data_IF_574615559528
#
_entry.id   IF_574615559528
#
_cell.length_a   1.000
_cell.length_b   1.000
_cell.length_c   1.000
_cell.angle_alpha   90.00
_cell.angle_beta   90.00
_cell.angle_gamma   90.00
#
_symmetry.space_group_name_H-M   'P 1'
#
loop_
_entity.id
_entity.type
_entity.pdbx_description
1 polymer ?
#
# COMPACT_ATOMS: atom_id res chain seq x y z
N UNK A 1 -39.80 24.03 -22.67
CA UNK A 1 -38.02 24.22 -22.97
C UNK A 1 -37.42 22.67 -23.53
N UNK A 2 -37.29 22.52 -24.40
CA UNK A 2 -36.62 21.08 -25.07
C UNK A 2 -35.36 20.70 -25.11
N UNK A 3 -35.30 20.23 -23.83
CA UNK A 3 -34.01 19.89 -23.44
C UNK A 3 -33.33 18.89 -24.75
N UNK A 4 -32.26 18.91 -25.28
CA UNK A 4 -31.42 18.38 -26.34
C UNK A 4 -31.20 17.18 -25.86
N UNK A 5 -31.32 15.66 -26.10
CA UNK A 5 -31.38 14.45 -25.54
C UNK A 5 -29.92 14.02 -25.83
N UNK A 6 -29.51 14.57 -27.14
CA UNK A 6 -27.95 14.33 -27.52
C UNK A 6 -26.60 15.16 -26.58
N UNK A 7 -27.47 15.93 -25.97
CA UNK A 7 -26.34 16.44 -25.22
C UNK A 7 -26.06 16.05 -23.73
N UNK A 8 -27.51 15.47 -23.18
CA UNK A 8 -27.13 14.40 -21.98
C UNK A 8 -26.66 13.06 -21.99
N UNK A 9 -26.73 12.50 -23.54
CA UNK A 9 -25.98 11.44 -23.37
C UNK A 9 -24.92 11.53 -23.88
N UNK A 10 -24.26 12.85 -24.96
CA UNK A 10 -22.97 13.24 -24.74
C UNK A 10 -21.85 13.38 -22.84
N UNK A 11 -23.20 13.89 -22.02
CA UNK A 11 -22.52 14.00 -20.92
C UNK A 11 -21.93 12.58 -20.15
N UNK A 12 -23.37 11.60 -20.37
CA UNK A 12 -23.07 10.44 -20.21
C UNK A 12 -22.26 9.36 -20.68
N UNK A 13 -21.58 9.40 -21.72
CA UNK A 13 -20.75 8.82 -22.22
C UNK A 13 -19.36 9.74 -21.74
N UNK A 14 -19.16 10.73 -21.70
CA UNK A 14 -18.17 11.28 -21.04
C UNK A 14 -18.16 10.92 -19.97
N UNK A 15 -18.80 11.09 -18.45
CA UNK A 15 -18.65 10.19 -17.11
C UNK A 15 -18.33 8.81 -17.41
N UNK A 16 -18.71 8.25 -18.51
CA UNK A 16 -18.58 6.31 -18.56
C UNK A 16 -17.02 6.47 -18.59
N UNK A 17 -16.57 7.12 -19.77
CA UNK A 17 -15.03 7.17 -19.46
C UNK A 17 -14.01 7.76 -18.88
N UNK A 18 -14.68 8.39 -17.99
CA UNK A 18 -13.91 8.95 -17.16
C UNK A 18 -13.83 8.44 -16.08
N UNK A 19 -14.63 7.32 -15.56
CA UNK A 19 -14.72 6.56 -14.70
C UNK A 19 -14.17 4.94 -14.57
N UNK A 20 -13.07 4.84 -15.44
CA UNK A 20 -12.46 3.66 -14.95
C UNK A 20 -11.32 3.29 -14.71
N UNK A 21 -10.75 4.68 -13.68
CA UNK A 21 -9.38 4.31 -12.92
C UNK A 21 -10.18 3.91 -11.28
N UNK A 22 -11.34 3.63 -10.72
CA UNK A 22 -11.96 4.06 -9.24
C UNK A 22 -11.37 2.55 -8.38
N UNK A 23 -10.82 1.65 -8.84
CA UNK A 23 -10.47 0.44 -8.14
C UNK A 23 -9.67 0.76 -7.00
N UNK A 24 -8.45 0.99 -7.04
CA UNK A 24 -7.08 0.64 -5.84
C UNK A 24 -6.73 2.16 -6.15
N UNK A 25 -6.00 2.55 -4.80
CA UNK A 25 -5.50 3.72 -4.52
C UNK A 25 -3.89 3.02 -4.27
N UNK A 26 -3.24 2.10 -3.96
CA UNK A 26 -2.39 1.50 -3.61
C UNK A 26 -0.83 1.13 -4.50
N UNK A 27 -1.84 0.34 -5.92
CA UNK A 27 -1.70 0.08 -7.16
C UNK A 27 -2.07 -0.33 -8.13
N UNK A 28 -2.47 0.46 -9.44
CA UNK A 28 -3.42 0.16 -10.29
C UNK A 28 -2.67 -1.18 -11.72
N UNK A 29 -1.37 -0.99 -10.97
CA UNK A 29 -0.30 -2.02 -11.87
C UNK A 29 0.59 -2.97 -11.32
N UNK A 30 0.33 -3.77 -12.00
CA UNK A 30 1.26 -5.60 -10.92
C UNK A 30 2.57 -4.91 -11.30
N UNK A 31 3.60 -4.98 -10.91
CA UNK A 31 5.05 -4.35 -10.75
C UNK A 31 6.08 -6.14 -10.52
N UNK A 32 6.22 -6.99 -11.75
CA UNK A 32 6.59 -8.44 -11.36
C UNK A 32 7.81 -7.94 -11.94
N UNK A 33 9.17 -8.03 -10.61
CA UNK A 33 10.49 -8.34 -11.70
C UNK A 33 10.59 -9.28 -12.55
N UNK A 34 11.12 -9.21 -13.39
CA UNK A 34 11.48 -9.74 -14.33
C UNK A 34 10.66 -10.76 -14.98
N UNK A 35 9.14 -10.81 -14.64
CA UNK A 35 8.03 -11.83 -15.41
C UNK A 35 7.05 -11.05 -16.23
N UNK A 36 6.30 -11.83 -17.03
CA UNK A 36 4.87 -11.60 -17.43
C UNK A 36 4.14 -12.52 -16.93
N UNK A 37 3.24 -11.85 -16.29
CA UNK A 37 2.20 -12.66 -15.55
C UNK A 37 0.77 -12.25 -16.46
N UNK A 38 -0.06 -13.18 -17.18
CA UNK A 38 -0.64 -13.11 -18.31
C UNK A 38 -2.18 -13.64 -16.99
N UNK A 39 -3.12 -12.30 -16.47
CA UNK A 39 -4.29 -12.85 -15.87
C UNK A 39 -5.77 -12.18 -16.93
N UNK A 40 -6.32 -13.18 -16.85
CA UNK A 40 -7.25 -12.73 -18.19
C UNK A 40 -8.86 -12.16 -17.53
N UNK A 41 -9.48 -11.08 -17.61
CA UNK A 41 -9.09 -10.26 -18.39
C UNK A 41 -7.88 -9.81 -17.40
N UNK A 42 -6.61 -9.05 -18.53
CA UNK A 42 -5.47 -8.79 -17.88
C UNK A 42 -5.35 -7.42 -17.08
N UNK A 43 -4.26 -7.10 -16.13
CA UNK A 43 -3.72 -5.97 -15.68
C UNK A 43 -2.65 -6.09 -16.43
N UNK A 44 -2.12 -4.66 -16.72
CA UNK A 44 -1.38 -3.97 -17.41
C UNK A 44 -0.10 -4.26 -16.88
N UNK A 45 0.76 -5.28 -17.20
CA UNK A 45 2.14 -5.49 -16.55
C UNK A 45 2.69 -5.72 -17.34
N UNK A 46 3.94 -4.33 -17.02
CA UNK A 46 4.63 -3.70 -17.00
C UNK A 46 6.07 -4.18 -16.84
N UNK A 47 7.18 -5.14 -17.90
CA UNK A 47 8.04 -5.42 -17.65
C UNK A 47 9.27 -4.21 -17.11
N UNK A 48 10.01 -4.02 -15.91
CA UNK A 48 10.83 -3.50 -15.28
C UNK A 48 12.30 -4.22 -15.39
N UNK A 49 12.96 -3.44 -15.76
CA UNK A 49 14.34 -3.84 -15.75
C UNK A 49 15.10 -3.66 -14.35
N UNK A 50 15.47 -4.65 -13.88
CA UNK A 50 16.12 -4.86 -12.46
C UNK A 50 17.13 -5.05 -13.05
N UNK A 51 18.44 -4.53 -12.48
CA UNK A 51 19.53 -5.25 -12.09
C UNK A 51 19.48 -6.86 -11.40
N UNK A 52 18.06 -6.78 -10.49
CA UNK A 52 18.40 -7.71 -9.21
C UNK A 52 17.18 -8.83 -9.96
N UNK A 53 17.14 -10.13 -9.42
CA UNK A 53 16.50 -11.16 -10.46
C UNK A 53 14.99 -10.90 -9.84
N UNK A 54 15.12 -10.88 -8.44
CA UNK A 54 13.83 -10.87 -7.65
C UNK A 54 13.72 -9.99 -6.62
N UNK A 55 12.87 -9.51 -5.80
CA UNK A 55 12.80 -8.28 -4.98
C UNK A 55 12.22 -9.59 -3.67
N UNK A 56 13.11 -8.98 -2.40
CA UNK A 56 12.82 -10.22 -1.59
C UNK A 56 12.21 -9.80 -0.58
N UNK A 57 11.73 -8.77 -0.34
CA UNK A 57 10.77 -7.50 0.86
C UNK A 57 9.51 -7.52 0.45
N UNK A 58 9.93 -6.07 -0.58
CA UNK A 58 8.77 -5.11 -0.96
C UNK A 58 9.16 -4.64 -2.15
N UNK A 59 7.86 -4.68 -3.08
CA UNK A 59 8.07 -3.86 -4.34
C UNK A 59 6.81 -2.83 -4.62
N UNK A 60 6.43 -1.99 -5.20
CA UNK A 60 5.64 -1.18 -5.70
C UNK A 60 6.43 -0.32 -7.01
N UNK A 61 5.04 0.70 -7.17
CA UNK A 61 5.37 1.19 -8.85
C UNK A 61 4.32 2.59 -9.02
N UNK A 62 4.76 3.78 -9.05
CA UNK A 62 4.00 4.95 -9.72
C UNK A 62 4.02 4.70 -11.23
N UNK A 63 2.95 4.62 -11.88
CA UNK A 63 2.14 4.85 -13.81
C UNK A 63 1.96 6.52 -13.69
N UNK A 64 2.62 7.04 -14.46
CA UNK A 64 1.72 8.24 -15.23
C UNK A 64 0.25 8.16 -15.49
N UNK A 65 -0.12 9.27 -16.08
CA UNK A 65 -1.66 8.73 -16.99
C UNK A 65 -1.68 8.48 -17.91
N UNK A 66 -0.67 7.51 -18.45
CA UNK A 66 -1.13 7.74 -19.55
C UNK A 66 -0.65 5.55 -19.81
N UNK A 67 -0.39 5.35 -18.05
CA UNK A 67 0.10 4.00 -17.77
C UNK A 67 1.77 3.76 -17.77
N UNK A 68 2.55 4.37 -18.39
CA UNK A 68 3.67 4.24 -18.23
C UNK A 68 4.03 4.23 -17.02
N UNK A 69 5.53 3.92 -16.52
CA UNK A 69 6.56 3.61 -14.93
C UNK A 69 6.75 5.27 -15.21
N UNK A 70 6.64 5.74 -14.09
CA UNK A 70 7.04 7.01 -13.82
C UNK A 70 8.32 7.01 -12.92
N UNK A 71 8.28 5.58 -11.60
CA UNK A 71 9.49 5.56 -11.04
C UNK A 71 8.52 4.38 -10.31
N UNK A 72 9.75 3.27 -9.50
CA UNK A 72 9.28 2.13 -9.02
C UNK A 72 10.49 1.80 -7.46
N UNK A 73 9.81 1.59 -6.50
CA UNK A 73 10.88 0.97 -5.82
C UNK A 73 10.98 -0.29 -5.50
N UNK A 74 12.01 -1.29 -5.39
CA UNK A 74 12.05 -2.56 -4.90
C UNK A 74 13.03 -2.76 -3.46
N UNK A 75 12.64 -3.63 -2.77
CA UNK A 75 13.30 -3.56 -1.30
C UNK A 75 14.68 -2.18 -0.68
N UNK A 76 13.66 -1.25 -0.78
CA UNK A 76 14.10 -0.23 -0.62
C UNK A 76 14.72 0.86 -1.57
N UNK A 77 15.19 0.35 -2.84
CA UNK A 77 15.60 0.98 -3.83
C UNK A 77 14.68 1.80 -4.71
N UNK A 78 14.96 2.57 -5.31
CA UNK A 78 14.37 3.74 -5.72
C UNK A 78 14.70 3.97 -7.01
N UNK A 79 13.92 3.11 -7.85
CA UNK A 79 14.71 3.64 -9.72
C UNK A 79 13.52 4.27 -10.50
N UNK A 80 14.29 4.83 -11.27
CA UNK A 80 13.10 5.57 -12.64
C UNK A 80 12.43 4.94 -13.46
N UNK A 81 11.90 5.12 -14.33
CA UNK A 81 10.92 3.97 -15.25
C UNK A 81 11.84 3.71 -16.49
N UNK A 82 13.45 4.60 -16.46
CA UNK A 82 14.04 3.61 -17.26
C UNK A 82 14.88 2.63 -16.64
N UNK A 83 14.56 2.32 -15.42
CA UNK A 83 15.27 1.62 -14.63
C UNK A 83 16.78 2.05 -13.97
N UNK A 84 17.19 3.28 -13.87
CA UNK A 84 18.27 4.18 -12.78
C UNK A 84 17.98 4.39 -11.83
N UNK A 85 19.20 3.95 -10.92
CA UNK A 85 18.82 4.34 -9.68
C UNK A 85 18.54 5.58 -8.85
N UNK A 86 17.72 6.32 -8.93
CA UNK A 86 17.45 7.43 -8.23
C UNK A 86 17.81 7.57 -6.93
N UNK A 87 17.75 7.02 -6.14
CA UNK A 87 17.95 6.65 -4.18
C UNK A 87 17.79 5.71 -3.79
N UNK A 88 18.30 5.49 -2.54
CA UNK A 88 17.69 4.69 -1.51
C UNK A 88 16.83 5.11 -0.30
N UNK A 89 15.82 4.32 0.10
CA UNK A 89 15.15 4.88 1.50
C UNK A 89 15.59 4.34 2.43
N UNK A 90 16.31 5.24 3.53
CA UNK A 90 17.59 4.60 4.20
C UNK A 90 16.59 5.49 5.78
N UNK A 91 16.49 4.70 6.85
CA UNK A 91 16.09 5.11 8.04
C UNK A 91 17.46 6.22 8.77
N UNK A 92 17.34 7.10 9.89
CA UNK A 92 18.07 7.94 10.12
C UNK A 92 19.24 6.81 10.92
N UNK A 93 19.44 5.81 11.68
CA UNK A 93 20.38 4.87 11.90
C UNK A 93 21.76 4.40 10.29
N UNK A 94 20.95 4.79 9.55
CA UNK A 94 21.48 4.53 8.46
C UNK A 94 21.27 2.84 7.72
N UNK A 95 20.14 2.37 8.57
CA UNK A 95 19.18 0.98 7.90
C UNK A 95 18.27 1.53 7.06
N UNK A 96 18.66 0.02 6.30
CA UNK A 96 17.62 0.59 4.86
C UNK A 96 15.79 -0.16 5.53
N UNK A 97 15.14 1.01 4.57
CA UNK A 97 13.67 0.53 5.25
C UNK A 97 13.31 -0.17 3.42
N UNK A 98 13.22 -1.36 3.88
CA UNK A 98 13.02 -2.27 3.13
C UNK A 98 11.48 -2.43 2.79
N UNK A 99 10.43 -1.89 3.48
CA UNK A 99 9.22 -2.08 3.24
C UNK A 99 8.64 -3.28 4.21
N UNK A 100 9.13 -4.57 4.35
CA UNK A 100 8.34 -5.70 5.22
C UNK A 100 7.70 -6.39 4.51
N UNK A 101 6.19 -6.63 4.61
CA UNK A 101 5.51 -7.05 3.56
C UNK A 101 5.19 -6.58 2.54
N UNK A 102 4.84 -5.33 2.61
CA UNK A 102 4.57 -4.10 1.71
C UNK A 102 5.44 -2.54 1.91
N UNK A 103 5.21 -1.97 0.25
CA UNK A 103 5.53 -0.45 0.82
C UNK A 103 4.46 0.03 -0.39
N UNK A 104 4.03 1.37 0.19
CA UNK A 104 3.01 2.45 -0.85
C UNK A 104 3.69 3.57 -0.80
N UNK A 105 3.30 3.78 -2.18
CA UNK A 105 3.75 5.14 -3.04
C UNK A 105 2.26 5.78 -3.31
N UNK A 106 2.34 7.35 -2.62
CA UNK A 106 1.05 8.04 -2.96
C UNK A 106 1.47 9.40 -3.10
N UNK A 107 0.62 10.03 -4.57
CA UNK A 107 1.06 11.67 -4.64
C UNK A 107 0.88 12.23 -3.21
N UNK A 108 1.83 13.16 -3.04
CA UNK A 108 1.52 14.32 -1.95
C UNK A 108 0.48 15.36 -2.34
N UNK A 109 -0.23 15.15 -1.52
CA UNK A 109 -1.65 16.27 -1.82
C UNK A 109 -1.44 17.22 -2.40
N UNK A 110 -1.76 18.18 -3.31
CA UNK A 110 -1.61 19.10 -4.13
C UNK A 110 -0.71 19.27 -4.59
N UNK A 111 0.12 18.55 -5.05
CA UNK A 111 1.40 18.35 -5.79
C UNK A 111 0.70 17.00 -6.97
N UNK A 112 1.86 17.67 -8.44
CA UNK A 112 1.61 16.64 -9.06
C UNK A 112 3.22 16.35 -9.40
N UNK A 113 3.81 16.43 -8.70
CA UNK A 113 5.24 15.98 -8.95
C UNK A 113 5.94 15.42 -7.62
N UNK A 114 5.38 15.35 -6.57
CA UNK A 114 5.82 14.92 -5.59
C UNK A 114 4.89 13.66 -4.71
N UNK A 115 5.98 12.25 -4.03
CA UNK A 115 5.37 11.65 -4.02
C UNK A 115 5.63 11.14 -2.75
N UNK A 116 4.74 10.35 -1.58
CA UNK A 116 5.10 9.65 -0.39
C UNK A 116 5.80 8.48 -0.80
N UNK A 117 6.95 7.85 -0.22
CA UNK A 117 7.15 6.30 -0.36
C UNK A 117 7.02 6.11 1.38
N UNK A 118 6.60 5.37 1.29
CA UNK A 118 6.16 4.50 2.47
C UNK A 118 6.19 3.50 2.94
N UNK A 119 7.16 3.08 3.75
CA UNK A 119 7.78 1.97 3.82
C UNK A 119 7.89 1.18 5.81
N UNK A 120 7.84 0.17 6.17
CA UNK A 120 8.55 -0.26 7.61
C UNK A 120 9.68 -0.69 7.37
N UNK A 121 10.95 -0.47 8.63
CA UNK A 121 11.80 -1.01 8.31
C UNK A 121 12.38 -2.14 9.18
N UNK A 122 12.77 -3.03 8.69
CA UNK A 122 12.99 -4.36 9.57
C UNK A 122 13.58 -3.57 11.03
N UNK A 123 13.57 -4.60 11.93
CA UNK A 123 14.14 -3.30 13.22
C UNK A 123 15.60 -3.54 13.01
N UNK A 124 16.49 -2.99 13.07
CA UNK A 124 17.98 -2.86 13.35
C UNK A 124 18.50 -2.88 14.93
N UNK A 125 17.61 -3.17 15.81
CA UNK A 125 17.85 -3.01 17.09
C UNK A 125 17.89 -4.51 17.82
N UNK A 126 18.12 -5.22 18.75
CA UNK A 126 17.70 -6.16 19.46
C UNK A 126 16.98 -7.38 18.97
N UNK A 127 16.53 -8.74 18.99
CA UNK A 127 15.83 -9.62 18.72
C UNK A 127 14.34 -9.09 19.39
N UNK A 128 13.33 -8.98 18.45
CA UNK A 128 11.81 -8.20 19.41
C UNK A 128 11.36 -6.93 19.39
N UNK A 129 12.57 -6.35 18.47
CA UNK A 129 12.53 -4.92 18.24
C UNK A 129 10.48 -4.93 17.27
N UNK A 130 10.15 -3.96 17.53
CA UNK A 130 8.92 -3.52 16.66
C UNK A 130 9.00 -2.80 15.70
N UNK A 131 8.84 -3.52 13.90
CA UNK A 131 9.01 -2.62 12.92
C UNK A 131 8.57 -1.52 12.76
N UNK A 132 9.52 -0.51 12.45
CA UNK A 132 9.56 1.04 12.52
C UNK A 132 8.77 1.57 11.17
N UNK A 133 7.86 2.42 10.86
CA UNK A 133 7.11 2.78 9.60
C UNK A 133 8.00 4.33 9.41
N UNK A 134 8.20 4.42 8.21
CA UNK A 134 9.10 5.32 8.12
C UNK A 134 8.54 6.27 6.55
N UNK A 135 8.91 7.34 6.62
CA UNK A 135 8.12 7.30 4.63
C UNK A 135 9.60 8.96 3.96
N UNK A 136 9.48 9.03 2.87
CA UNK A 136 10.72 9.70 2.40
C UNK A 136 9.52 10.44 1.03
N UNK A 137 10.09 11.74 0.92
CA UNK A 137 9.23 12.41 -0.24
C UNK A 137 9.87 12.08 -1.84
N UNK A 138 9.61 11.67 -2.50
CA UNK A 138 10.50 11.91 -3.82
C UNK A 138 9.52 12.65 -4.69
N UNK A 139 10.65 14.00 -5.80
CA UNK A 139 10.21 15.29 -6.41
C UNK A 139 10.66 14.72 -7.17
N UNK A 140 9.87 14.33 -8.00
CA UNK A 140 9.87 14.08 -9.85
C UNK A 140 10.35 15.61 -10.26
N UNK A 141 10.22 16.26 -10.21
CA UNK A 141 10.43 17.80 -11.16
C UNK A 141 12.06 17.86 -10.86
N UNK A 142 12.63 17.47 -9.65
CA UNK A 142 14.06 17.33 -9.21
C UNK A 142 15.26 16.86 -10.39
N UNK A 143 16.40 16.95 -10.92
CA UNK A 143 17.15 16.23 -11.28
C UNK A 143 17.96 14.74 -10.76
N UNK A 144 18.10 14.05 -11.36
CA UNK A 144 18.55 12.78 -10.75
C UNK A 144 19.72 13.45 -11.14
N UNK A 145 20.76 13.97 -9.80
CA UNK A 145 22.19 14.12 -9.55
C UNK A 145 22.80 13.30 -9.50
N UNK A 146 23.46 12.11 -10.55
CA UNK A 146 24.61 11.03 -10.54
C UNK A 146 25.68 11.93 -10.06
N UNK A 147 26.34 11.64 -8.75
CA UNK A 147 27.61 12.40 -8.18
C UNK A 147 28.44 10.89 -7.83
N UNK A 148 29.45 10.67 -8.51
CA UNK A 148 30.24 9.13 -7.71
C UNK A 148 29.65 7.98 -8.44
N UNK A 149 28.58 7.85 -9.14
CA UNK A 149 27.43 6.63 -9.10
C UNK A 149 26.78 6.10 -8.26
N UNK A 150 26.14 7.21 -7.47
CA UNK A 150 24.99 7.33 -6.77
C UNK A 150 24.00 8.85 -7.09
N UNK A 151 23.19 8.37 -7.27
CA UNK A 151 22.28 9.30 -7.50
C UNK A 151 21.66 9.96 -6.56
N UNK A 152 21.56 11.07 -6.10
CA UNK A 152 20.94 11.33 -5.07
C UNK A 152 20.46 13.11 -5.75
N UNK A 153 19.01 13.29 -5.28
CA UNK A 153 18.47 14.43 -5.58
C UNK A 153 17.22 14.61 -5.53
N UNK A 154 16.37 13.76 -6.17
CA UNK A 154 15.07 13.76 -6.21
C UNK A 154 14.30 13.91 -4.81
N UNK A 155 15.34 12.66 -4.06
CA UNK A 155 14.79 12.24 -2.71
C UNK A 155 14.65 13.46 -1.70
N UNK A 156 13.71 14.06 -1.15
CA UNK A 156 13.50 14.79 -0.13
C UNK A 156 13.82 14.26 1.54
N UNK A 157 13.76 14.93 2.44
CA UNK A 157 13.99 14.32 4.04
C UNK A 157 14.86 12.98 3.49
N UNK A 158 15.58 12.98 2.87
CA UNK A 158 16.81 11.77 3.41
C UNK A 158 17.48 11.82 4.47
N UNK A 159 17.81 11.66 5.18
CA UNK A 159 17.47 10.03 5.69
C UNK A 159 15.62 10.09 6.49
N UNK A 160 14.76 9.15 5.97
CA UNK A 160 13.50 8.88 5.91
C UNK A 160 12.79 9.64 7.39
N UNK A 161 11.99 9.99 7.33
CA UNK A 161 11.36 10.22 8.92
C UNK A 161 10.19 9.44 9.25
N UNK A 162 10.53 9.29 10.24
CA UNK A 162 10.15 8.48 10.96
C UNK A 162 8.31 8.58 11.44
N UNK A 163 7.42 7.70 11.17
CA UNK A 163 6.11 7.87 11.38
C UNK A 163 5.60 7.49 12.78
N UNK A 164 6.11 8.53 13.75
CA UNK A 164 5.81 8.02 15.29
C UNK A 164 6.04 9.75 16.02
N UNK A 165 4.87 10.51 15.60
CA UNK A 165 4.43 11.81 16.26
C UNK A 165 4.01 11.63 17.64
N UNK A 166 3.96 10.65 18.85
CA UNK A 166 3.95 10.42 19.97
C UNK A 166 4.61 9.91 20.74
N UNK A 167 5.38 9.15 20.24
CA UNK A 167 6.15 8.03 21.16
C UNK A 167 5.23 6.60 20.88
N UNK A 168 4.73 6.55 20.36
CA UNK A 168 3.86 5.61 20.07
C UNK A 168 4.26 3.92 20.22
N UNK A 169 4.20 2.83 20.73
CA UNK A 169 5.24 1.99 21.02
C UNK A 169 4.44 0.46 20.02
N UNK A 170 4.84 0.51 18.92
CA UNK A 170 4.49 -0.27 17.98
C UNK A 170 4.71 -1.60 18.60
N UNK A 171 3.63 -2.63 18.74
CA UNK A 171 3.95 -3.81 19.15
C UNK A 171 4.76 -4.59 18.43
N UNK A 172 5.53 -5.56 19.37
CA UNK A 172 6.43 -6.36 18.84
C UNK A 172 6.15 -7.55 17.99
N UNK A 173 5.54 -8.02 17.12
CA UNK A 173 4.79 -8.88 16.19
C UNK A 173 5.53 -9.18 15.36
N UNK A 174 6.80 -9.40 15.36
CA UNK A 174 7.60 -9.73 14.25
C UNK A 174 7.63 -8.70 12.59
N UNK A 175 7.75 -8.80 11.77
CA UNK A 175 8.15 -8.49 10.62
C UNK A 175 6.81 -8.22 9.86
N UNK A 176 6.06 -7.86 11.03
CA UNK A 176 4.27 -8.20 10.42
C UNK A 176 4.12 -6.60 10.64
N UNK A 177 4.17 -5.49 9.80
CA UNK A 177 3.78 -4.17 9.93
C UNK A 177 3.11 -3.94 8.53
N UNK A 178 1.73 -3.64 8.39
CA UNK A 178 0.83 -3.46 7.27
C UNK A 178 0.56 -2.38 7.10
N UNK A 179 0.50 -1.70 5.89
CA UNK A 179 0.00 -0.09 5.30
C UNK A 179 -1.03 -0.28 4.57
N UNK A 180 -1.95 0.27 4.53
CA UNK A 180 -2.62 0.67 3.89
C UNK A 180 -3.14 2.39 3.21
N UNK A 181 -3.60 2.76 2.44
CA UNK A 181 -3.35 4.22 1.77
C UNK A 181 -5.17 4.52 1.09
N UNK A 182 -5.48 5.70 1.90
CA UNK A 182 -6.57 5.85 1.33
C UNK A 182 -6.81 7.13 -0.06
N UNK A 183 -7.75 6.91 -0.98
CA UNK A 183 -7.63 8.26 -2.22
C UNK A 183 -7.55 9.46 -0.98
N UNK A 184 -7.63 10.50 -1.63
CA UNK A 184 -7.82 12.07 -1.31
C UNK A 184 -9.52 12.19 -0.93
N UNK A 185 -9.13 11.97 0.17
CA UNK A 185 -10.76 12.60 1.21
C UNK A 185 -11.24 13.85 0.88
N UNK A 186 -12.28 14.39 0.12
CA UNK A 186 -12.63 15.54 -0.81
C UNK A 186 -13.28 16.00 -0.02
N UNK A 187 -13.74 15.94 1.78
CA UNK A 187 -13.99 17.02 2.77
C UNK A 187 -12.76 17.49 3.63
N UNK A 188 -11.41 16.62 3.13
CA UNK A 188 -10.84 17.30 4.11
C UNK A 188 -9.28 17.57 3.30
N UNK A 189 -9.17 17.22 2.34
CA UNK A 189 -8.17 17.42 1.53
C UNK A 189 -6.70 16.94 1.43
N UNK A 190 -6.72 15.39 2.64
CA UNK A 190 -6.07 14.45 2.99
C UNK A 190 -5.88 13.38 2.65
N UNK A 191 -5.40 12.31 2.97
CA UNK A 191 -5.39 10.89 2.69
C UNK A 191 -4.86 10.08 4.34
N UNK A 192 -5.96 8.76 4.40
CA UNK A 192 -5.72 8.16 5.53
C UNK A 192 -4.56 7.33 5.19
N UNK A 193 -3.41 7.18 6.01
CA UNK A 193 -2.17 6.28 5.93
C UNK A 193 -2.92 5.17 7.49
N UNK A 194 -3.78 3.78 7.39
CA UNK A 194 -3.77 2.98 7.94
C UNK A 194 -2.60 2.31 8.03
N UNK A 195 -1.92 1.62 9.41
CA UNK A 195 -0.87 1.22 9.78
C UNK A 195 -1.51 0.25 10.97
N UNK A 196 -1.12 -1.34 10.54
CA UNK A 196 -1.34 -2.57 11.26
C UNK A 196 0.11 -3.20 11.86
N UNK A 197 0.31 -3.02 13.30
CA UNK A 197 0.93 -3.73 13.84
C UNK A 197 0.69 -4.79 14.85
N UNK A 198 -0.75 -6.07 14.21
CA UNK A 198 -1.34 -6.43 14.19
C UNK A 198 -2.20 -6.78 16.28
N UNK A 199 -2.02 -5.78 16.66
CA UNK A 199 -2.08 -4.83 18.03
C UNK A 199 -3.56 -4.17 17.86
N UNK A 200 -3.10 -3.36 16.99
CA UNK A 200 -3.70 -1.88 16.61
C UNK A 200 -3.94 -1.28 15.30
N UNK A 201 -4.97 -0.74 14.82
CA UNK A 201 -4.61 0.11 13.71
C UNK A 201 -4.42 1.48 14.15
N UNK A 202 -3.57 1.67 13.60
CA UNK A 202 -3.21 3.19 13.55
C UNK A 202 -3.29 3.95 12.60
N UNK A 203 -3.73 5.03 12.15
CA UNK A 203 -4.17 5.96 11.25
C UNK A 203 -3.42 7.23 11.70
N UNK A 204 -3.42 7.59 10.47
CA UNK A 204 -2.44 9.38 10.23
C UNK A 204 -2.85 9.18 9.03
N UNK A 205 -3.06 10.81 8.89
CA UNK A 205 -3.26 11.73 7.82
C UNK A 205 -2.13 12.26 7.09
N UNK A 206 -2.33 12.24 5.80
CA UNK A 206 -0.96 12.63 5.00
C UNK A 206 -1.87 13.68 4.28
N UNK A 207 -0.92 14.76 4.53
CA UNK A 207 -1.37 16.11 3.84
C UNK A 207 -0.10 16.15 2.82
N UNK A 208 -0.15 17.85 2.12
CA UNK A 208 0.89 18.51 1.65
C UNK A 208 2.12 18.96 2.12
N UNK A 209 2.13 18.59 3.73
CA UNK A 209 3.23 18.72 4.79
C UNK A 209 3.91 17.62 5.31
N UNK A 210 3.17 16.93 5.37
CA UNK A 210 3.41 15.51 5.70
C UNK A 210 3.04 14.08 6.59
N UNK A 211 3.42 13.39 6.94
CA UNK A 211 2.64 12.38 7.76
C UNK A 211 2.94 12.28 9.18
N UNK A 212 2.59 13.39 10.28
CA UNK A 212 2.69 13.65 11.24
C UNK A 212 1.63 13.69 12.24
N UNK A 213 0.82 13.53 11.99
CA UNK A 213 -0.63 13.77 12.55
C UNK A 213 -1.09 12.38 12.91
N UNK A 214 -1.18 11.98 14.23
CA UNK A 214 -2.17 10.78 14.48
C UNK A 214 -3.21 10.97 14.91
N UNK A 215 -4.46 10.12 13.76
CA UNK A 215 -6.09 10.56 13.95
C UNK A 215 -6.78 9.57 14.59
N UNK A 216 -6.17 8.47 14.58
CA UNK A 216 -6.68 7.89 15.65
C UNK A 216 -5.98 6.52 15.62
N UNK A 217 -6.78 5.09 17.09
CA UNK A 217 -6.44 4.22 17.12
C UNK A 217 -7.16 2.99 17.33
N UNK A 218 -7.45 2.21 16.52
CA UNK A 218 -8.54 0.76 17.29
C UNK A 218 -7.59 -0.07 17.83
N UNK A 219 -8.32 -1.01 18.72
CA UNK A 219 -7.79 -2.06 19.12
C UNK A 219 -8.15 -3.37 17.73
N UNK A 220 -7.27 -4.64 17.58
CA UNK A 220 -7.79 -5.52 16.47
C UNK A 220 -8.36 -6.36 17.60
N UNK A 221 -8.71 -7.15 16.81
CA UNK A 221 -9.77 -8.02 18.14
C UNK A 221 -9.70 -9.41 18.04
N UNK A 222 -8.82 -9.92 16.93
CA UNK A 222 -8.82 -10.96 16.26
C UNK A 222 -7.60 -11.90 15.72
N UNK A 223 -6.30 -10.95 16.00
CA UNK A 223 -5.39 -11.93 15.40
C UNK A 223 -3.94 -11.11 15.87
N UNK A 224 -2.58 -11.96 15.98
CA UNK A 224 -1.42 -11.65 15.78
C UNK A 224 -0.74 -11.56 14.68
N UNK A 225 -0.50 -11.36 13.87
CA UNK A 225 0.52 -11.87 12.63
C UNK A 225 1.46 -12.36 13.08
N UNK A 226 2.13 -13.84 13.49
CA UNK A 226 3.31 -14.45 13.40
C UNK A 226 4.30 -14.45 12.44
N UNK A 227 5.22 -14.63 12.52
CA UNK A 227 6.18 -14.52 11.40
C UNK A 227 6.15 -15.25 9.81
N UNK A 228 5.28 -16.59 9.68
CA UNK A 228 4.79 -17.12 8.52
C UNK A 228 4.01 -16.08 7.56
N UNK A 229 3.28 -15.26 8.39
CA UNK A 229 2.29 -14.37 6.97
C UNK A 229 2.75 -12.96 7.19
N UNK A 230 3.45 -13.18 5.52
CA UNK A 230 4.12 -11.88 5.14
C UNK A 230 2.78 -11.49 4.32
N UNK A 231 1.53 -10.53 4.85
CA UNK A 231 0.52 -10.06 4.30
C UNK A 231 0.36 -8.80 4.09
N UNK A 232 -0.87 -8.26 2.63
CA UNK A 232 -0.19 -7.22 2.50
C UNK A 232 -1.55 -6.36 3.70
N UNK A 233 -1.71 -5.15 3.26
CA UNK A 233 -3.02 -5.18 4.04
C UNK A 233 -3.77 -4.23 3.22
N UNK A 234 -4.80 -4.77 2.32
CA UNK A 234 -5.44 -4.21 1.49
C UNK A 234 -6.81 -3.19 1.80
N UNK A 235 -6.86 -1.97 0.99
CA UNK A 235 -8.22 -1.26 1.45
C UNK A 235 -8.97 -1.04 0.21
N UNK A 236 -10.13 -1.51 0.15
CA UNK A 236 -11.26 -0.74 -0.67
C UNK A 236 -12.24 0.13 -0.20
N UNK A 237 -12.45 1.46 -1.27
CA UNK A 237 -13.36 2.35 -0.67
C UNK A 237 -14.87 2.32 -1.37
N UNK A 238 -15.64 2.32 -0.58
CA UNK A 238 -16.86 2.24 -0.91
C UNK A 238 -17.60 3.28 -1.64
N UNK A 239 -18.82 3.57 -2.25
CA UNK A 239 -19.31 4.69 -2.66
C UNK A 239 -19.57 5.76 -1.74
N UNK A 240 -20.24 4.96 -0.67
CA UNK A 240 -20.77 5.77 0.70
C UNK A 240 -19.64 6.45 1.61
N UNK A 241 -18.29 6.09 0.94
CA UNK A 241 -16.89 6.88 1.31
C UNK A 241 -16.52 6.32 2.68
N UNK A 242 -17.27 4.69 3.17
CA UNK A 242 -16.74 4.04 4.23
C UNK A 242 -15.43 3.51 3.45
N UNK A 243 -14.36 2.52 4.36
CA UNK A 243 -13.48 1.49 3.88
C UNK A 243 -13.75 0.13 4.55
N UNK A 244 -13.38 -0.58 3.76
CA UNK A 244 -13.41 -2.13 4.05
C UNK A 244 -11.67 -2.24 4.00
N UNK A 245 -10.80 -2.65 4.93
CA UNK A 245 -9.27 -3.37 5.22
C UNK A 245 -9.67 -4.95 5.57
N UNK A 246 -8.80 -5.75 4.23
CA UNK A 246 -8.51 -6.98 4.40
C UNK A 246 -7.16 -7.39 4.89
N UNK A 247 -6.63 -8.37 5.43
CA UNK A 247 -5.73 -8.51 5.98
C UNK A 247 -5.69 -10.15 6.42
N UNK A 248 -4.75 -10.80 6.37
CA UNK A 248 -4.43 -12.13 6.52
C UNK A 248 -3.74 -11.88 8.15
N UNK A 249 -4.25 -12.26 9.02
CA UNK A 249 -3.53 -13.22 10.26
C UNK A 249 -4.24 -14.56 10.69
N UNK A 250 -3.38 -14.72 12.17
CA UNK A 250 -2.72 -16.08 12.22
C UNK A 250 -4.35 -15.72 14.09
N UNK A 251 -5.26 -16.18 13.74
CA UNK A 251 -6.32 -16.48 15.03
C UNK A 251 -5.88 -17.11 16.23
N UNK A 252 -6.18 -16.39 17.19
CA UNK A 252 -5.84 -16.39 19.24
C UNK A 252 -6.06 -17.79 19.34
N UNK A 253 -7.25 -18.33 18.94
CA UNK A 253 -7.93 -19.56 19.69
C UNK A 253 -7.32 -20.59 19.29
N UNK A 254 -6.85 -20.84 17.31
CA UNK A 254 -6.77 -21.97 17.02
C UNK A 254 -5.24 -21.94 16.18
N UNK A 255 -5.02 -21.17 16.05
CA UNK A 255 -3.23 -20.87 15.13
C UNK A 255 -3.63 -20.50 13.63
N UNK A 256 -4.31 -21.24 13.10
CA UNK A 256 -4.47 -21.01 11.89
C UNK A 256 -4.70 -19.80 11.18
N UNK A 257 -4.42 -19.34 10.13
CA UNK A 257 -4.70 -18.61 9.23
C UNK A 257 -6.35 -18.12 8.85
N UNK A 258 -6.24 -16.51 9.37
CA UNK A 258 -7.72 -16.27 9.23
C UNK A 258 -8.02 -14.89 7.86
N UNK A 259 -8.42 -14.90 7.38
CA UNK A 259 -8.64 -13.66 6.23
C UNK A 259 -9.60 -12.61 7.26
N UNK A 260 -9.34 -11.39 8.26
CA UNK A 260 -10.03 -10.44 8.50
C UNK A 260 -10.42 -9.60 7.82
N UNK A 261 -11.35 -8.76 8.46
CA UNK A 261 -12.44 -7.80 7.34
C UNK A 261 -12.58 -6.51 8.29
N UNK A 262 -12.43 -5.12 7.83
CA UNK A 262 -12.58 -4.43 9.15
C UNK A 262 -13.26 -3.03 8.36
N UNK A 263 -14.48 -3.06 8.82
CA UNK A 263 -15.39 -1.78 8.35
C UNK A 263 -15.23 -0.73 9.15
N UNK A 264 -14.91 0.57 8.26
CA UNK A 264 -14.56 1.83 8.67
C UNK A 264 -15.37 2.68 8.19
N UNK A 265 -16.15 3.70 9.13
CA UNK A 265 -16.24 5.14 8.46
C UNK A 265 -15.63 5.55 7.67
N UNK A 266 -16.49 6.80 6.96
CA UNK A 266 -15.87 7.84 6.10
C UNK A 266 -14.36 8.64 6.95
N UNK A 267 -14.36 9.11 7.91
CA UNK A 267 -13.45 8.86 9.02
C UNK A 267 -12.18 8.28 8.83
N UNK A 268 -12.51 6.89 8.74
CA UNK A 268 -11.78 6.00 9.24
C UNK A 268 -11.77 5.34 10.63
N UNK A 269 -12.71 5.37 11.15
CA UNK A 269 -12.80 4.99 12.12
C UNK A 269 -13.74 3.49 12.50
N UNK A 270 -13.18 2.61 13.11
CA UNK A 270 -13.47 1.08 13.03
C UNK A 270 -14.57 1.08 13.52
N UNK A 271 -15.60 0.54 12.88
CA UNK A 271 -17.14 0.25 12.84
C UNK A 271 -17.20 -1.41 13.38
N UNK A 272 -16.82 -2.44 12.73
CA UNK A 272 -17.30 -3.81 12.75
C UNK A 272 -15.65 -4.43 12.57
N UNK A 273 -15.51 -5.81 12.77
CA UNK A 273 -14.20 -6.71 12.26
C UNK A 273 -15.01 -8.34 12.48
N UNK A 274 -15.21 -8.78 10.95
CA UNK A 274 -15.31 -9.92 10.87
C UNK A 274 -14.19 -10.81 10.35
N UNK A 275 -14.03 -12.18 10.24
CA UNK A 275 -13.53 -13.04 9.45
C UNK A 275 -13.44 -14.43 9.28
N UNK A 276 -13.04 -14.98 8.41
CA UNK A 276 -12.95 -15.86 7.40
C UNK A 276 -12.24 -17.06 8.04
N UNK A 277 -11.85 -18.22 8.31
CA UNK A 277 -11.42 -19.34 8.68
C UNK A 277 -9.98 -19.69 7.16
N UNK A 278 -8.79 -19.86 7.23
CA UNK A 278 -8.38 -19.81 5.77
C UNK A 278 -7.87 -21.70 5.97
N UNK A 279 -7.54 -22.09 4.62
CA UNK A 279 -7.30 -23.72 4.74
C UNK A 279 -5.94 -23.79 5.83
N UNK A 280 -5.20 -24.58 6.22
CA UNK A 280 -4.23 -24.99 6.98
C UNK A 280 -3.58 -25.66 5.75
N UNK A 281 -2.06 -24.66 6.45
CA UNK A 281 -0.62 -24.68 5.41
C UNK A 281 -0.35 -24.05 4.49
N UNK A 282 -1.27 -23.10 4.18
CA UNK A 282 -1.24 -22.14 3.39
C UNK A 282 -0.27 -21.08 3.93
N UNK A 283 1.05 -20.77 3.46
CA UNK A 283 1.53 -19.36 3.44
C UNK A 283 0.73 -18.30 2.51
N UNK A 284 0.00 -17.31 2.91
CA UNK A 284 -0.47 -16.43 2.15
C UNK A 284 -0.08 -14.81 2.23
N UNK A 285 0.39 -14.53 0.62
CA UNK A 285 0.83 -13.46 0.79
C UNK A 285 0.28 -12.35 0.46
N UNK A 286 -0.18 -12.56 -0.58
CA UNK A 286 -1.33 -11.09 -1.70
C UNK A 286 -2.61 -10.76 -0.93
N UNK A 287 -3.01 -9.83 -0.90
CA UNK A 287 -4.83 -9.65 -0.41
C UNK A 287 -5.19 -8.49 -1.38
N UNK A 288 -5.78 -9.12 -2.24
CA UNK A 288 -6.79 -7.82 -3.30
C UNK A 288 -7.97 -7.68 -3.53
N UNK A 289 -8.64 -6.59 -2.94
CA UNK A 289 -10.05 -6.39 -3.39
C UNK A 289 -10.45 -6.48 -5.00
N UNK A 290 -11.51 -7.26 -5.50
CA UNK A 290 -12.22 -7.26 -6.44
C UNK A 290 -12.29 -5.66 -7.04
N UNK A 291 -13.13 -4.98 -8.31
CA UNK A 291 -12.79 -3.49 -8.54
C UNK A 291 -14.37 -3.07 -7.78
N UNK A 292 -15.46 -3.66 -7.09
CA UNK A 292 -16.54 -3.54 -6.67
C UNK A 292 -16.51 -3.69 -5.18
N UNK A 293 -16.07 -4.25 -4.81
CA UNK A 293 -15.46 -5.05 -3.35
C UNK A 293 -16.42 -6.28 -2.80
N UNK A 294 -16.94 -6.96 -3.80
CA UNK A 294 -17.55 -8.01 -3.31
C UNK A 294 -16.99 -9.53 -3.58
N UNK A 295 -15.58 -9.92 -3.36
CA UNK A 295 -14.74 -10.83 -3.47
C UNK A 295 -13.17 -10.13 -3.12
N UNK A 296 -12.88 -11.29 -1.77
CA UNK A 296 -11.48 -10.72 -1.90
C UNK A 296 -10.73 -11.76 -2.46
N UNK A 297 -9.39 -11.66 -3.09
CA UNK A 297 -8.63 -12.08 -4.08
C UNK A 297 -7.58 -12.54 -2.87
N UNK A 298 -6.71 -14.20 -2.52
CA UNK A 298 -5.98 -14.43 -1.52
C UNK A 298 -4.62 -14.90 -2.63
N UNK A 299 -3.65 -14.90 -2.41
CA UNK A 299 -2.41 -15.27 -3.06
C UNK A 299 -1.95 -16.37 -1.93
N UNK A 300 -1.13 -17.48 -2.19
CA UNK A 300 -0.35 -18.39 -1.40
C UNK A 300 0.82 -19.13 -2.38
N UNK A 301 1.93 -19.51 -1.70
CA UNK A 301 2.79 -20.12 -2.00
C UNK A 301 2.95 -21.45 -2.43
N UNK A 302 1.92 -22.22 -2.07
CA UNK A 302 2.21 -23.61 -1.94
C UNK A 302 0.58 -23.74 -2.93
N UNK A 303 0.04 -22.69 -3.10
CA UNK A 303 -0.74 -22.91 -3.93
C UNK A 303 -1.31 -21.77 -4.80
N UNK A 304 -1.52 -21.47 -6.37
CA UNK A 304 -1.83 -20.25 -7.21
C UNK A 304 -3.36 -20.29 -6.98
N UNK A 305 -4.22 -20.69 -6.12
CA UNK A 305 -5.52 -20.47 -6.51
C UNK A 305 -6.05 -19.57 -5.82
N UNK A 306 -6.87 -18.68 -6.35
CA UNK A 306 -7.65 -17.30 -5.97
C UNK A 306 -8.62 -17.76 -5.26
N UNK A 307 -8.80 -17.86 -4.22
CA UNK A 307 -9.92 -18.22 -3.34
C UNK A 307 -10.51 -16.92 -2.95
N UNK A 308 -12.27 -17.60 -3.82
CA UNK A 308 -13.14 -16.30 -3.46
C UNK A 308 -13.52 -16.21 -2.16
N UNK A 309 -14.07 -15.54 -1.29
CA UNK A 309 -14.73 -15.30 -0.27
C UNK A 309 -16.20 -14.27 -0.99
N UNK A 310 -17.33 -14.91 -0.56
CA UNK A 310 -18.38 -13.75 -0.96
C UNK A 310 -18.76 -13.18 0.66
N UNK A 311 -18.70 -12.20 0.72
CA UNK A 311 -19.17 -11.16 1.92
C UNK A 311 -20.27 -11.64 2.16
N UNK A 312 -20.93 -12.18 2.97
CA UNK A 312 -22.33 -12.02 3.34
C UNK A 312 -22.58 -12.17 5.25
#
# INVERSE_FOLDING_TARGET
MKTNFLTLSLILILSSVIFKGFGQTQNPIWVIPNNQIKFSPSPLVSPISSPWTFAEYSYNAMPDASGNILFYCIDGYIYDGAGNLIDIFIEPSGGFVLGLPELCIVPVPESCTQYYIIGAAPTSGPPGTAPTPFYVTLDMSLPNTSTGGTTFGALLNSPATKIDPAGINYSQHGNAMHLAVSKIRQHKGDRVLFISDNSQLFRFAITSTGINQLIGVDPLLHGYNSSPYRSELELYEETNGNYLLASIEKNIAGGHPVLVLYELDPDGILLNSSFVSLPLGGQYHGVEFSPNGQFVYLTATVSPYVFESSGS
#
